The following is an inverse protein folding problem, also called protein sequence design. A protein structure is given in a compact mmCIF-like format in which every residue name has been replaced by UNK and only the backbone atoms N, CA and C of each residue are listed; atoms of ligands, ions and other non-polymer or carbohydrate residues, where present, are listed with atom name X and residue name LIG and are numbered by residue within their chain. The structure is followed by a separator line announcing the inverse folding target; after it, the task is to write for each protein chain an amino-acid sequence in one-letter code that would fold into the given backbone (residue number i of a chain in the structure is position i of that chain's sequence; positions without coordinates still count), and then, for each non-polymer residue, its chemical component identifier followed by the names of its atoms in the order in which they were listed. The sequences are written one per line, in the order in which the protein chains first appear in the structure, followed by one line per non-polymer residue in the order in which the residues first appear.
data_IF_027503685493
#
_entry.id   IF_027503685493
#
_cell.length_a   1.000
_cell.length_b   1.000
_cell.length_c   1.000
_cell.angle_alpha   90.00
_cell.angle_beta   90.00
_cell.angle_gamma   90.00
#
_symmetry.space_group_name_H-M   'P 1'
#
loop_
_entity.id
_entity.type
_entity.pdbx_description
1 polymer ?
#
# COMPACT_ATOMS: atom_id res chain seq x y z
N UNK A 1 -4.70 -27.31 38.79
CA UNK A 1 -3.88 -26.90 37.63
C UNK A 1 -3.56 -27.98 37.32
N UNK A 2 -3.76 -29.13 36.47
CA UNK A 2 -2.80 -29.84 35.69
C UNK A 2 -1.73 -29.81 34.89
N UNK A 3 -0.68 -30.22 35.01
CA UNK A 3 0.72 -29.96 34.20
C UNK A 3 0.22 -30.12 32.81
N UNK A 4 -0.48 -30.61 32.31
CA UNK A 4 -1.08 -30.95 31.25
C UNK A 4 -1.82 -29.72 30.53
N UNK A 5 -2.06 -29.08 30.97
CA UNK A 5 -3.23 -27.81 31.24
C UNK A 5 -1.86 -26.69 31.02
N UNK A 6 -1.19 -26.58 31.69
CA UNK A 6 0.01 -25.36 31.63
C UNK A 6 0.47 -25.59 29.79
N UNK A 7 0.74 -26.51 30.28
CA UNK A 7 2.15 -27.38 28.95
C UNK A 7 0.86 -26.46 27.53
N UNK A 8 -0.28 -26.94 27.37
CA UNK A 8 -1.64 -26.85 26.62
C UNK A 8 -1.89 -25.15 26.42
N UNK A 9 -1.49 -24.55 27.15
CA UNK A 9 -1.23 -23.06 27.78
C UNK A 9 -0.17 -22.30 26.78
N UNK A 10 1.36 -22.91 27.20
CA UNK A 10 2.23 -22.36 26.56
C UNK A 10 2.06 -22.53 24.90
N UNK A 11 1.81 -23.84 24.39
CA UNK A 11 1.48 -23.95 22.80
C UNK A 11 0.58 -22.82 22.67
N UNK A 12 -0.04 -22.51 23.29
CA UNK A 12 -1.16 -21.37 22.39
C UNK A 12 -0.66 -20.50 22.58
N UNK A 13 -0.46 -20.33 23.15
CA UNK A 13 0.94 -18.08 23.78
C UNK A 13 2.36 -18.39 22.85
N UNK A 14 2.63 -19.57 22.72
CA UNK A 14 3.95 -19.71 21.49
C UNK A 14 3.14 -19.83 20.27
N UNK A 15 2.24 -20.08 19.75
CA UNK A 15 1.36 -19.68 18.50
C UNK A 15 1.16 -18.82 18.49
N UNK A 16 0.68 -17.72 19.69
CA UNK A 16 0.19 -15.85 18.95
C UNK A 16 1.62 -15.62 18.90
N UNK A 17 2.60 -15.60 19.79
CA UNK A 17 4.03 -14.83 19.47
C UNK A 17 4.44 -15.32 18.53
N UNK A 18 4.50 -16.35 17.98
CA UNK A 18 5.47 -16.64 16.40
C UNK A 18 4.48 -16.09 15.47
N UNK A 19 2.96 -15.91 15.15
CA UNK A 19 2.55 -15.30 14.23
C UNK A 19 2.71 -14.04 14.35
N UNK A 20 2.61 -13.26 15.53
CA UNK A 20 2.89 -12.10 15.99
C UNK A 20 4.56 -11.18 15.52
N UNK A 21 5.41 -12.39 15.49
CA UNK A 21 6.93 -12.04 15.05
C UNK A 21 6.72 -12.31 13.50
N UNK A 22 6.06 -13.29 13.29
CA UNK A 22 6.30 -13.47 11.62
C UNK A 22 5.33 -12.51 10.82
N UNK A 23 4.19 -12.10 11.41
CA UNK A 23 3.43 -10.92 10.67
C UNK A 23 3.97 -9.70 10.80
N UNK A 24 4.57 -9.63 11.51
CA UNK A 24 5.77 -8.00 11.78
C UNK A 24 7.26 -7.93 11.03
N UNK A 25 7.53 -9.44 10.94
CA UNK A 25 8.89 -9.53 10.13
C UNK A 25 8.06 -9.38 8.74
N UNK A 26 7.23 -10.24 8.43
CA UNK A 26 6.83 -9.98 6.87
C UNK A 26 6.39 -8.64 6.38
N UNK A 27 5.51 -8.50 7.28
CA UNK A 27 5.09 -6.81 7.23
C UNK A 27 5.77 -5.81 6.40
N UNK A 28 7.54 -5.79 7.81
CA UNK A 28 7.96 -4.79 7.43
C UNK A 28 9.18 -5.49 5.84
N UNK A 29 8.89 -6.33 5.43
CA UNK A 29 10.06 -6.97 4.53
C UNK A 29 8.82 -6.83 3.10
N UNK A 30 7.41 -6.96 3.27
CA UNK A 30 6.72 -6.48 2.41
C UNK A 30 6.42 -4.97 1.87
N UNK A 31 6.47 -3.92 3.09
CA UNK A 31 6.20 -2.74 2.86
C UNK A 31 7.83 -2.02 2.19
N UNK A 32 8.88 -2.70 2.85
CA UNK A 32 10.06 -2.71 2.63
C UNK A 32 10.72 -2.74 0.64
N UNK A 33 9.74 -3.96 0.06
CA UNK A 33 9.73 -4.31 -0.83
C UNK A 33 9.02 -3.82 -1.79
N UNK A 34 7.57 -3.16 -1.50
CA UNK A 34 6.95 -2.40 -2.41
C UNK A 34 7.23 -1.15 -2.31
N UNK A 35 7.99 -0.53 -1.93
CA UNK A 35 8.42 0.62 -2.32
C UNK A 35 7.67 1.92 -1.39
N UNK A 36 7.06 1.42 -0.44
CA UNK A 36 6.15 2.05 0.51
C UNK A 36 6.49 2.99 1.63
N UNK A 37 7.97 2.61 1.84
CA UNK A 37 9.14 3.69 3.05
C UNK A 37 9.75 4.24 1.60
N UNK A 38 9.89 4.28 0.55
CA UNK A 38 10.43 4.93 -0.32
C UNK A 38 10.10 6.55 -0.70
N UNK A 39 8.25 6.40 -0.49
CA UNK A 39 7.83 7.39 -0.05
C UNK A 39 8.24 8.04 1.12
N UNK A 40 9.11 9.09 1.18
CA UNK A 40 9.39 9.59 2.16
C UNK A 40 7.76 11.16 2.60
N UNK A 41 7.85 10.87 3.49
CA UNK A 41 6.83 11.67 4.14
C UNK A 41 7.54 13.03 3.38
N UNK A 42 6.32 13.52 2.55
CA UNK A 42 7.12 14.87 2.70
C UNK A 42 7.07 15.50 3.52
N UNK A 43 8.07 15.76 4.82
CA UNK A 43 8.17 17.13 6.13
C UNK A 43 8.01 18.59 5.45
N UNK A 44 6.77 18.93 5.21
CA UNK A 44 6.99 20.02 4.79
C UNK A 44 7.84 20.90 5.10
N UNK A 45 9.43 21.01 4.54
CA UNK A 45 10.81 22.14 5.26
C UNK A 45 10.32 23.49 4.85
N UNK A 46 9.09 23.87 4.14
CA UNK A 46 8.70 24.90 3.36
C UNK A 46 7.62 25.17 2.43
N UNK A 47 6.44 25.94 3.59
CA UNK A 47 5.48 26.39 3.06
C UNK A 47 4.93 27.73 1.60
N UNK A 48 6.37 28.14 1.28
CA UNK A 48 6.39 28.73 0.32
C UNK A 48 6.93 28.63 -1.21
N UNK A 49 7.25 27.08 -0.97
CA UNK A 49 8.14 26.76 -2.29
C UNK A 49 6.56 25.96 -2.73
N UNK A 50 5.10 25.95 -2.64
CA UNK A 50 4.35 25.69 -3.63
C UNK A 50 3.61 27.34 -4.40
N UNK A 51 4.58 27.95 -5.10
CA UNK A 51 4.29 28.98 -5.41
C UNK A 51 5.08 29.29 -7.09
N UNK A 52 5.00 28.18 -7.92
CA UNK A 52 5.31 28.03 -9.14
C UNK A 52 4.00 27.09 -9.38
N UNK A 53 2.90 27.42 -10.08
CA UNK A 53 2.03 26.75 -11.31
C UNK A 53 2.65 26.72 -11.94
N UNK A 54 3.33 25.99 -12.11
CA UNK A 54 4.52 25.40 -13.76
C UNK A 54 4.33 23.77 -13.93
N UNK A 55 2.87 24.07 -14.71
CA UNK A 55 2.16 22.97 -15.36
C UNK A 55 0.41 23.14 -15.65
N UNK A 56 0.13 23.95 -15.98
CA UNK A 56 -0.80 23.91 -17.09
C UNK A 56 -2.40 23.12 -16.68
N UNK A 57 -2.32 22.17 -15.81
CA UNK A 57 -2.78 21.28 -15.53
C UNK A 57 -3.08 20.66 -13.54
N UNK A 58 -2.78 21.97 -12.86
CA UNK A 58 -2.95 22.05 -11.64
C UNK A 58 -4.39 22.96 -11.57
N UNK A 59 -5.26 22.63 -10.87
CA UNK A 59 -6.42 23.02 -9.97
C UNK A 59 -6.37 22.88 -8.75
N UNK A 60 -6.48 24.13 -7.81
CA UNK A 60 -6.04 24.30 -6.35
C UNK A 60 -7.36 24.96 -5.58
N UNK A 61 -8.23 23.93 -5.22
CA UNK A 61 -9.32 24.91 -4.35
C UNK A 61 -8.21 24.96 -2.88
N UNK A 62 -8.73 26.15 -2.35
CA UNK A 62 -8.23 26.74 -1.04
C UNK A 62 -9.91 26.91 -0.19
N UNK A 63 -9.75 26.37 0.84
CA UNK A 63 -10.43 26.92 1.95
C UNK A 63 -9.72 27.54 3.03
N UNK A 64 -10.86 28.08 4.13
CA UNK A 64 -9.89 28.43 5.41
C UNK A 64 -9.23 27.70 6.46
N UNK A 65 -9.27 26.26 6.16
CA UNK A 65 -9.05 25.12 6.86
C UNK A 65 -8.96 23.85 6.08
N UNK A 66 -8.36 24.12 4.55
CA UNK A 66 -8.12 23.17 3.50
C UNK A 66 -7.46 23.35 2.40
N UNK A 67 -6.74 23.03 1.98
CA UNK A 67 -5.82 22.98 0.59
C UNK A 67 -6.30 21.56 -0.40
N UNK A 68 -6.85 21.62 -1.08
CA UNK A 68 -6.99 20.64 -2.40
C UNK A 68 -6.72 20.79 -3.39
N UNK A 69 -5.07 20.30 -3.83
CA UNK A 69 -4.46 20.30 -4.80
C UNK A 69 -5.06 19.51 -5.81
N UNK A 70 -5.40 19.51 -6.88
CA UNK A 70 -5.71 18.82 -8.40
C UNK A 70 -4.77 18.33 -9.04
N UNK A 71 -4.50 17.47 -9.90
CA UNK A 71 -3.06 17.32 -10.68
C UNK A 71 -3.54 16.45 -11.16
N UNK A 72 -4.00 16.79 -12.74
CA UNK A 72 -4.24 16.24 -14.36
C UNK A 72 -3.08 15.58 -14.64
N UNK A 73 -2.92 14.31 -14.32
CA UNK A 73 -2.14 13.53 -15.10
C UNK A 73 -2.17 13.37 -16.62
N UNK A 74 -1.74 13.51 -17.56
CA UNK A 74 -2.08 13.21 -18.74
C UNK A 74 -1.99 11.72 -19.43
N UNK A 75 -0.89 11.00 -18.85
CA UNK A 75 -1.00 9.38 -18.85
C UNK A 75 -1.57 8.84 -17.46
N UNK A 76 -2.40 8.93 -16.71
CA UNK A 76 -2.96 8.51 -15.22
C UNK A 76 -3.92 7.39 -15.88
N UNK A 77 -3.13 6.12 -15.56
CA UNK A 77 -4.03 5.18 -16.30
C UNK A 77 -4.62 4.85 -15.00
N UNK A 78 -6.08 4.78 -14.65
CA UNK A 78 -6.76 4.50 -13.04
C UNK A 78 -6.61 3.12 -12.61
N UNK A 79 -6.20 3.78 -11.14
CA UNK A 79 -5.91 2.05 -10.31
C UNK A 79 -6.67 0.65 -10.85
N UNK A 80 -8.42 0.79 -11.04
CA UNK A 80 -9.07 0.13 -11.23
C UNK A 80 -8.54 -0.64 -12.75
N UNK A 81 -8.25 0.13 -13.79
CA UNK A 81 -7.97 -0.42 -14.55
C UNK A 81 -6.11 -1.17 -14.92
N UNK A 82 -5.30 -0.84 -13.82
CA UNK A 82 -4.33 -1.24 -13.45
C UNK A 82 -4.82 -2.97 -12.78
N UNK A 83 -5.12 -3.08 -11.79
CA UNK A 83 -5.89 -4.13 -11.18
C UNK A 83 -6.17 -5.20 -12.32
N UNK A 84 -7.52 -4.63 -12.98
CA UNK A 84 -8.32 -5.58 -13.77
C UNK A 84 -7.30 -6.23 -14.81
N UNK A 85 -6.01 -5.58 -15.46
CA UNK A 85 -4.86 -5.81 -16.29
C UNK A 85 -4.50 -6.94 -15.66
N UNK A 86 -4.05 -7.16 -14.52
CA UNK A 86 -3.06 -7.35 -13.70
C UNK A 86 -3.46 -9.06 -13.57
N UNK A 87 -5.75 -9.01 -13.04
CA UNK A 87 -6.03 -10.29 -13.10
C UNK A 87 -6.45 -10.69 -14.31
N UNK A 88 -6.61 -10.10 -15.31
CA UNK A 88 -6.60 -10.68 -16.72
C UNK A 88 -5.03 -11.44 -16.92
N UNK A 89 -4.51 -10.85 -16.67
CA UNK A 89 -2.53 -11.08 -17.17
C UNK A 89 -2.98 -12.54 -16.68
N UNK A 90 -3.20 -12.63 -15.53
CA UNK A 90 -3.27 -13.73 -14.61
C UNK A 90 -4.49 -15.10 -14.47
N UNK A 91 -5.23 -14.73 -15.08
CA UNK A 91 -6.00 -15.89 -16.03
C UNK A 91 -6.33 -15.92 -17.37
N UNK A 92 -5.23 -15.19 -18.85
CA UNK A 92 -5.38 -15.51 -19.98
C UNK A 92 -3.96 -16.48 -19.99
N UNK A 93 -4.16 -18.03 -19.61
CA UNK A 93 -3.23 -18.55 -20.11
C UNK A 93 -3.48 -19.14 -21.93
N UNK A 94 -2.91 -18.90 -22.84
CA UNK A 94 -3.13 -18.84 -23.94
C UNK A 94 -2.86 -20.58 -24.41
N UNK A 95 -4.10 -21.08 -24.80
CA UNK A 95 -4.66 -22.15 -25.45
C UNK A 95 -5.02 -23.43 -24.83
N UNK A 96 -5.83 -24.02 -24.53
CA UNK A 96 -6.62 -25.16 -24.51
C UNK A 96 -7.85 -25.74 -24.27
N UNK A 97 -8.76 -25.46 -25.37
CA UNK A 97 -9.62 -25.35 -25.65
C UNK A 97 -10.70 -25.70 -26.51
N UNK A 98 -10.18 -26.22 -28.17
CA UNK A 98 -10.88 -26.61 -28.65
C UNK A 98 -10.50 -27.99 -29.36
N UNK A 99 -10.88 -28.93 -28.32
CA UNK A 99 -11.27 -30.25 -28.92
C UNK A 99 -12.93 -31.06 -28.31
#
# INVERSE_FOLDING_TARGET
MSLKDVSKWNKRMSIVYAVGVWGMMGSYAFFKYTGRYDDKPVLMENPEQLQEPDGENTVVYKTPHSKTVIIYKKDFVPFTTRIYNFIQSLGSEPGTGDK
#
